data_IF_418571253255
#
_entry.id   IF_418571253255
#
_cell.length_a   1.000
_cell.length_b   1.000
_cell.length_c   1.000
_cell.angle_alpha   90.00
_cell.angle_beta   90.00
_cell.angle_gamma   90.00
#
_symmetry.space_group_name_H-M   'P 1'
#
loop_
_entity.id
_entity.type
_entity.pdbx_description
1 polymer ?
#
# COMPACT_ATOMS: atom_id res chain seq x y z
N UNK A 1 -53.35 18.44 -13.89
CA UNK A 1 -53.95 18.90 -12.39
C UNK A 1 -53.04 18.80 -11.39
N UNK A 2 -52.89 20.01 -10.39
CA UNK A 2 -51.75 20.58 -9.35
C UNK A 2 -51.54 19.49 -8.29
N UNK A 3 -50.51 19.51 -8.51
CA UNK A 3 -49.48 19.43 -7.07
C UNK A 3 -50.21 18.85 -5.87
N UNK A 4 -49.30 17.98 -5.25
CA UNK A 4 -49.38 17.68 -3.70
C UNK A 4 -47.47 17.25 -3.31
N UNK A 5 -47.35 17.63 -1.97
CA UNK A 5 -45.73 17.53 -1.82
C UNK A 5 -46.36 16.76 -0.49
N UNK A 6 -46.19 15.77 -0.04
CA UNK A 6 -46.38 15.34 1.64
C UNK A 6 -45.07 14.92 2.09
N UNK A 7 -44.48 15.15 3.75
CA UNK A 7 -43.42 14.93 4.13
C UNK A 7 -43.55 13.83 5.55
N UNK A 8 -42.93 13.30 5.97
CA UNK A 8 -42.59 12.74 7.23
C UNK A 8 -41.12 11.94 6.86
N UNK A 9 -39.92 12.35 7.83
CA UNK A 9 -40.34 12.28 9.08
C UNK A 9 -39.98 11.40 10.10
N UNK A 10 -39.49 11.30 11.06
CA UNK A 10 -39.26 10.01 11.73
C UNK A 10 -38.92 8.36 11.85
N UNK A 11 -38.33 7.10 12.46
CA UNK A 11 -37.69 7.71 13.17
C UNK A 11 -37.36 5.65 13.26
N UNK A 12 -36.00 6.33 13.95
CA UNK A 12 -35.00 4.79 14.31
C UNK A 12 -36.08 4.11 15.05
N UNK A 13 -36.26 2.42 15.40
CA UNK A 13 -36.15 1.77 16.09
C UNK A 13 -35.42 0.58 16.09
N UNK A 14 -34.49 0.38 16.96
CA UNK A 14 -33.41 -1.31 16.95
C UNK A 14 -35.12 -2.70 16.83
N UNK A 15 -34.77 -3.98 16.57
CA UNK A 15 -34.90 -4.79 16.94
C UNK A 15 -34.26 -5.96 16.92
N UNK A 16 -33.27 -6.02 17.95
CA UNK A 16 -32.75 -7.36 18.18
C UNK A 16 -33.39 -7.70 19.67
N UNK A 17 -33.93 -8.79 19.20
CA UNK A 17 -34.03 -10.22 20.54
C UNK A 17 -34.83 -10.97 19.89
N UNK A 18 -33.59 -12.29 19.46
CA UNK A 18 -33.87 -13.17 20.23
C UNK A 18 -35.01 -13.67 20.84
N UNK A 19 -34.79 -15.12 20.15
CA UNK A 19 -35.54 -16.19 20.97
C UNK A 19 -35.60 -17.51 20.18
N UNK A 20 -34.46 -18.27 20.94
CA UNK A 20 -33.56 -19.73 20.68
C UNK A 20 -34.07 -20.72 20.39
N UNK A 21 -33.48 -21.55 19.93
CA UNK A 21 -33.77 -22.88 18.81
C UNK A 21 -32.48 -24.09 19.60
N UNK A 22 -32.71 -24.23 21.15
CA UNK A 22 -32.49 -25.82 20.67
C UNK A 22 -30.89 -26.66 20.68
N UNK A 23 -29.74 -26.28 21.39
CA UNK A 23 -28.80 -27.27 21.19
C UNK A 23 -29.13 -28.58 22.04
N UNK A 24 -29.14 -29.68 20.73
CA UNK A 24 -28.71 -31.15 21.40
C UNK A 24 -27.75 -31.73 20.60
N UNK A 25 -26.63 -31.94 21.19
CA UNK A 25 -25.41 -32.43 20.63
C UNK A 25 -25.85 -34.01 20.34
N UNK A 26 -25.47 -34.70 19.35
CA UNK A 26 -25.06 -35.81 19.19
C UNK A 26 -24.17 -36.37 17.29
N UNK A 27 -23.02 -36.34 17.01
CA UNK A 27 -22.33 -37.58 16.49
C UNK A 27 -23.11 -37.11 15.05
N UNK A 28 -21.76 -37.50 14.24
CA UNK A 28 -21.52 -38.29 12.70
C UNK A 28 -21.91 -37.21 11.57
N UNK A 29 -21.18 -36.81 10.57
CA UNK A 29 -20.83 -36.88 9.41
C UNK A 29 -22.06 -37.03 8.29
N UNK A 30 -21.85 -35.73 7.32
CA UNK A 30 -21.57 -36.19 5.58
C UNK A 30 -23.52 -35.28 5.47
N UNK A 31 -23.61 -34.34 4.72
CA UNK A 31 -24.86 -34.27 3.61
C UNK A 31 -26.17 -33.67 3.48
N UNK A 32 -25.74 -31.94 3.02
CA UNK A 32 -26.82 -31.56 1.68
C UNK A 32 -28.05 -31.44 2.48
N UNK A 33 -28.59 -30.43 2.03
CA UNK A 33 -29.77 -29.98 0.77
C UNK A 33 -29.78 -28.15 1.10
N UNK A 34 -28.87 -28.29 -0.22
CA UNK A 34 -29.57 -26.90 -1.58
C UNK A 34 -30.13 -25.66 -1.45
N UNK A 35 -29.52 -24.46 -1.99
CA UNK A 35 -30.06 -24.19 -3.01
C UNK A 35 -31.02 -22.73 -2.57
N UNK A 36 -30.71 -21.75 -3.08
CA UNK A 36 -31.32 -20.33 -3.29
C UNK A 36 -29.90 -19.70 -3.91
N UNK A 37 -30.07 -19.13 -5.20
CA UNK A 37 -29.23 -18.59 -6.21
C UNK A 37 -29.20 -16.87 -6.24
N UNK A 38 -27.95 -16.56 -6.71
CA UNK A 38 -28.16 -15.46 -7.70
C UNK A 38 -27.32 -14.29 -7.54
N UNK A 39 -26.22 -14.05 -8.39
CA UNK A 39 -25.14 -12.59 -8.85
C UNK A 39 -25.14 -11.45 -7.73
N UNK A 40 -24.16 -11.30 -6.89
CA UNK A 40 -23.39 -10.49 -6.98
C UNK A 40 -21.62 -10.32 -7.00
N UNK A 41 -21.14 -9.96 -8.04
CA UNK A 41 -19.73 -9.95 -8.36
C UNK A 41 -19.22 -9.65 -7.24
N UNK A 42 -18.56 -9.77 -5.78
CA UNK A 42 -17.45 -9.25 -5.27
C UNK A 42 -16.63 -9.70 -5.78
N UNK A 43 -15.69 -8.59 -7.04
CA UNK A 43 -14.19 -8.89 -7.05
C UNK A 43 -13.77 -9.35 -5.92
N UNK A 44 -13.30 -10.63 -5.61
CA UNK A 44 -12.04 -10.76 -5.11
C UNK A 44 -10.95 -10.55 -5.36
N UNK A 45 -10.51 -9.09 -5.04
CA UNK A 45 -9.14 -9.14 -5.29
C UNK A 45 -8.57 -9.69 -4.10
N UNK A 46 -8.17 -10.83 -4.53
CA UNK A 46 -6.93 -11.29 -4.41
C UNK A 46 -5.75 -10.36 -3.65
N UNK A 47 -5.97 -10.36 -3.26
CA UNK A 47 -4.98 -9.22 -2.04
C UNK A 47 -3.45 -10.07 -1.92
N UNK A 48 -2.89 -10.51 -3.40
CA UNK A 48 -1.67 -10.79 -3.54
C UNK A 48 -0.66 -10.31 -2.25
N UNK A 49 -0.41 -11.37 -1.75
CA UNK A 49 0.69 -10.79 -0.46
C UNK A 49 2.06 -10.31 -0.98
N UNK A 50 1.97 -9.06 -1.26
CA UNK A 50 3.27 -8.33 -2.35
C UNK A 50 4.52 -8.36 -1.56
N UNK A 51 5.42 -8.75 -2.70
CA UNK A 51 6.47 -8.37 -2.67
C UNK A 51 7.06 -7.61 -1.96
N UNK A 52 8.07 -7.61 -0.94
CA UNK A 52 8.61 -6.75 -0.06
C UNK A 52 10.40 -6.72 -0.10
N UNK A 53 10.28 -5.04 0.16
CA UNK A 53 12.05 -5.12 0.38
C UNK A 53 12.28 -4.86 1.66
N UNK A 54 13.18 -5.52 2.61
CA UNK A 54 13.52 -5.43 3.57
C UNK A 54 14.88 -5.36 4.41
N UNK A 55 15.18 -4.33 4.61
CA UNK A 55 16.20 -4.01 5.55
C UNK A 55 16.86 -4.07 6.45
N UNK A 56 17.65 -4.00 7.16
CA UNK A 56 18.08 -3.78 9.05
C UNK A 56 18.72 -2.62 8.96
N UNK A 57 18.04 -1.38 9.82
CA UNK A 57 18.48 -0.17 9.86
C UNK A 57 19.85 -0.31 10.88
N UNK A 58 20.68 0.45 10.01
CA UNK A 58 22.71 0.79 10.12
C UNK A 58 22.74 1.62 11.02
N UNK A 59 23.67 2.27 12.06
CA UNK A 59 24.33 3.84 11.96
C UNK A 59 24.28 4.63 11.18
N UNK A 60 23.43 6.11 10.76
CA UNK A 60 23.93 6.20 9.33
C UNK A 60 22.87 6.32 8.01
N UNK A 61 21.70 5.12 8.61
CA UNK A 61 20.57 5.14 7.75
C UNK A 61 19.74 6.12 7.84
N UNK A 62 18.87 6.02 7.29
CA UNK A 62 17.78 6.93 7.27
C UNK A 62 16.46 5.81 6.23
N UNK A 63 15.04 6.39 6.40
CA UNK A 63 14.12 5.63 5.67
C UNK A 63 14.31 6.50 4.27
N UNK A 64 14.64 7.44 4.24
CA UNK A 64 14.85 7.90 2.63
C UNK A 64 15.92 6.89 1.70
N UNK A 65 16.97 6.89 2.49
CA UNK A 65 17.93 5.96 2.14
C UNK A 65 17.91 4.53 1.60
N UNK A 66 17.24 4.06 2.35
CA UNK A 66 16.18 2.70 2.15
C UNK A 66 15.41 2.45 1.34
N UNK A 67 14.28 3.75 1.33
CA UNK A 67 13.16 4.20 -0.35
C UNK A 67 14.19 4.22 -1.52
N UNK A 68 14.99 5.41 -1.52
CA UNK A 68 16.06 5.25 -2.80
C UNK A 68 16.46 3.84 -3.07
N UNK A 69 17.16 3.06 -2.09
CA UNK A 69 17.70 1.61 -2.42
C UNK A 69 16.48 0.53 -3.21
N UNK A 70 15.34 0.63 -2.60
CA UNK A 70 14.13 0.12 -3.10
C UNK A 70 13.89 0.26 -4.34
N UNK A 71 13.77 2.01 -4.86
CA UNK A 71 13.57 2.00 -5.74
C UNK A 71 14.50 1.86 -6.85
N UNK A 72 15.64 1.91 -6.80
CA UNK A 72 17.07 1.97 -7.53
C UNK A 72 17.49 0.25 -7.79
N UNK A 73 16.62 -0.75 -6.77
CA UNK A 73 16.68 -1.81 -7.05
C UNK A 73 15.30 -2.16 -7.89
N UNK A 74 14.23 -1.92 -7.62
CA UNK A 74 12.89 -1.90 -8.32
C UNK A 74 13.34 -1.51 -9.99
N UNK A 75 14.34 -0.57 -10.18
CA UNK A 75 14.56 -0.44 -11.94
C UNK A 75 15.52 -0.96 -12.50
N UNK A 76 16.53 -1.58 -11.60
CA UNK A 76 17.19 -2.75 -12.13
C UNK A 76 16.61 -3.79 -11.82
N UNK A 77 15.57 -4.67 -11.23
CA UNK A 77 15.28 -5.82 -11.40
C UNK A 77 14.39 -5.88 -12.61
N UNK A 78 13.32 -4.57 -12.98
CA UNK A 78 12.08 -4.32 -13.65
C UNK A 78 12.57 -3.79 -15.35
N UNK A 79 14.36 -3.54 -15.30
CA UNK A 79 14.42 -2.72 -16.79
C UNK A 79 14.08 -1.65 -16.68
N UNK A 80 13.66 -0.44 -15.95
CA UNK A 80 13.34 0.70 -15.96
C UNK A 80 14.25 1.67 -15.53
N UNK A 81 14.69 2.40 -16.36
CA UNK A 81 15.82 4.11 -16.32
C UNK A 81 15.16 4.71 -15.73
N UNK A 82 15.92 5.11 -14.91
CA UNK A 82 15.39 6.57 -14.08
C UNK A 82 16.37 7.24 -14.35
N UNK A 83 15.93 8.73 -14.32
CA UNK A 83 16.64 9.93 -13.91
C UNK A 83 16.81 10.13 -12.53
N UNK A 84 18.09 10.62 -12.02
CA UNK A 84 18.06 10.99 -10.96
C UNK A 84 17.46 11.97 -10.20
N UNK A 85 16.76 12.94 -10.87
CA UNK A 85 15.67 13.59 -10.32
C UNK A 85 14.40 12.78 -10.10
N UNK A 86 13.88 11.28 -11.13
CA UNK A 86 12.70 10.91 -10.90
C UNK A 86 12.83 9.57 -9.58
N UNK A 87 14.14 9.31 -9.19
CA UNK A 87 14.63 8.51 -8.14
C UNK A 87 14.36 9.31 -7.20
N UNK A 88 14.79 11.10 -6.96
CA UNK A 88 14.32 11.68 -5.93
C UNK A 88 12.18 12.00 -5.80
N UNK A 89 11.91 12.08 -6.80
CA UNK A 89 10.65 12.79 -6.63
C UNK A 89 10.27 10.98 -6.09
N UNK A 90 10.58 10.21 -6.20
CA UNK A 90 9.68 8.46 -5.97
C UNK A 90 10.51 8.19 -4.71
N UNK A 91 11.65 8.86 -4.12
CA UNK A 91 11.63 8.74 -2.93
C UNK A 91 11.41 9.25 -1.59
N UNK A 92 11.42 10.96 -2.34
CA UNK A 92 10.76 11.66 -1.41
C UNK A 92 8.85 11.11 -0.96
N UNK A 93 8.26 11.47 -2.41
CA UNK A 93 7.06 10.88 -2.04
C UNK A 93 6.86 9.33 -1.18
N UNK A 94 7.47 8.43 -1.52
CA UNK A 94 7.31 7.11 -0.60
C UNK A 94 7.92 7.36 0.95
N UNK A 95 8.95 8.37 0.91
CA UNK A 95 9.06 8.83 2.59
C UNK A 95 8.08 9.18 3.38
N UNK A 96 7.39 10.45 2.30
CA UNK A 96 6.33 11.21 2.91
C UNK A 96 4.89 10.02 2.96
N UNK A 97 4.71 9.24 2.45
CA UNK A 97 3.65 8.02 2.56
C UNK A 97 4.16 7.22 3.65
N UNK A 98 5.39 7.04 4.01
CA UNK A 98 5.57 5.98 5.23
C UNK A 98 5.39 7.29 6.56
N UNK A 99 5.46 8.37 6.60
CA UNK A 99 5.58 9.30 7.49
C UNK A 99 7.01 9.70 8.26
N UNK A 100 7.77 9.64 7.18
CA UNK A 100 9.15 10.04 7.37
C UNK A 100 9.69 9.14 8.64
N UNK A 101 9.43 7.54 9.19
CA UNK A 101 9.63 7.51 10.28
C UNK A 101 11.58 7.51 10.81
N UNK A 102 11.63 8.02 11.98
CA UNK A 102 13.13 7.86 12.97
C UNK A 102 13.00 6.68 12.53
N UNK A 103 14.46 6.05 12.31
CA UNK A 103 15.26 4.64 12.61
C UNK A 103 16.12 4.30 13.80
N UNK A 104 15.62 3.25 14.16
CA UNK A 104 16.71 2.45 15.38
C UNK A 104 16.99 1.45 14.65
N UNK A 105 18.29 1.51 15.30
CA UNK A 105 19.40 0.35 14.64
C UNK A 105 18.93 -0.48 15.38
N UNK A 106 19.50 -1.50 14.24
CA UNK A 106 18.81 -3.23 14.18
C UNK A 106 17.53 -3.05 14.12
N UNK A 107 16.49 -2.13 13.74
CA UNK A 107 15.45 -2.14 13.28
C UNK A 107 15.06 -2.96 11.73
N UNK A 108 14.25 -3.60 11.55
CA UNK A 108 13.52 -4.04 10.43
C UNK A 108 12.22 -3.60 9.80
N UNK A 109 12.97 -2.84 8.59
CA UNK A 109 11.85 -1.94 7.48
C UNK A 109 12.13 -2.52 6.97
N UNK A 110 10.41 -2.54 6.36
CA UNK A 110 10.00 -3.57 5.04
C UNK A 110 9.01 -2.00 4.37
N UNK A 111 9.90 -2.50 3.12
CA UNK A 111 9.01 -1.44 1.93
C UNK A 111 8.50 -2.30 0.60
N UNK A 112 6.99 -1.83 1.04
CA UNK A 112 5.89 -2.27 -0.15
C UNK A 112 6.71 -2.89 -1.48
N UNK A 113 6.59 -3.38 -2.44
CA UNK A 113 7.21 -3.20 -4.12
C UNK A 113 5.70 -2.70 -4.60
N UNK A 114 4.44 -2.45 -4.15
CA UNK A 114 3.59 -1.77 -4.57
C UNK A 114 3.49 -0.38 -4.47
N UNK A 115 4.32 0.27 -3.41
CA UNK A 115 4.27 1.19 -3.17
C UNK A 115 5.44 1.75 -3.64
N UNK A 116 6.41 0.92 -3.87
CA UNK A 116 7.67 1.26 -4.97
C UNK A 116 7.21 1.73 -6.11
N UNK A 117 6.66 0.65 -6.69
CA UNK A 117 6.23 0.84 -8.63
C UNK A 117 5.28 1.94 -8.44
N UNK A 118 4.34 1.88 -7.94
CA UNK A 118 3.04 3.29 -7.80
C UNK A 118 4.12 4.83 -7.94
N UNK A 119 5.14 4.92 -7.08
CA UNK A 119 6.15 6.30 -7.17
C UNK A 119 7.00 6.05 -8.29
N UNK A 120 7.59 4.71 -8.35
CA UNK A 120 8.46 4.65 -9.78
C UNK A 120 7.38 5.10 -11.14
N UNK A 121 5.99 4.38 -11.22
CA UNK A 121 4.89 4.63 -12.33
C UNK A 121 5.07 6.13 -12.43
N UNK A 122 4.54 6.88 -11.32
CA UNK A 122 4.50 7.96 -11.47
C UNK A 122 5.83 9.28 -11.65
N UNK A 123 7.11 8.84 -11.24
CA UNK A 123 8.04 9.40 -11.57
C UNK A 123 8.42 9.38 -13.17
N UNK A 124 7.89 8.36 -13.62
CA UNK A 124 8.11 8.15 -15.22
C UNK A 124 7.18 8.67 -15.93
N UNK A 125 6.03 9.72 -15.62
CA UNK A 125 5.20 10.14 -16.34
C UNK A 125 5.55 11.99 -15.66
N UNK A 126 6.47 12.15 -15.03
CA UNK A 126 7.58 13.72 -14.91
C UNK A 126 7.60 14.30 -16.26
N UNK A 127 7.31 15.34 -16.96
CA UNK A 127 7.56 16.27 -17.73
C UNK A 127 8.89 16.77 -17.66
N UNK A 128 9.78 17.18 -18.75
CA UNK A 128 11.04 17.50 -18.65
C UNK A 128 11.34 19.00 -17.68
N UNK A 129 10.24 19.86 -17.74
CA UNK A 129 9.81 20.97 -16.83
C UNK A 129 9.97 20.18 -15.20
N UNK A 130 9.33 19.25 -15.02
CA UNK A 130 9.25 18.69 -13.45
C UNK A 130 10.66 17.99 -13.53
N UNK A 131 11.24 17.28 -14.29
CA UNK A 131 12.30 16.71 -14.10
C UNK A 131 13.35 17.92 -13.77
N UNK A 132 13.48 19.00 -14.39
CA UNK A 132 14.56 20.04 -14.06
C UNK A 132 14.17 20.44 -12.77
N UNK A 133 12.87 20.89 -12.44
CA UNK A 133 12.74 21.31 -10.81
C UNK A 133 13.42 20.62 -9.91
N UNK A 134 12.76 18.95 -9.87
CA UNK A 134 13.81 17.73 -9.30
C UNK A 134 15.09 17.73 -9.05
N UNK A 135 15.84 17.99 -10.40
CA UNK A 135 17.02 17.62 -10.45
C UNK A 135 17.95 19.13 -9.60
N UNK A 136 17.47 20.41 -8.90
CA UNK A 136 18.10 20.68 -7.79
C UNK A 136 18.56 20.19 -6.21
N UNK A 137 17.72 18.82 -6.19
CA UNK A 137 17.44 17.89 -5.17
C UNK A 137 18.54 16.85 -5.35
N UNK A 138 18.37 16.16 -6.75
CA UNK A 138 19.06 15.55 -7.10
C UNK A 138 20.83 15.56 -7.21
N UNK A 139 21.15 16.78 -7.66
CA UNK A 139 22.90 17.45 -7.45
C UNK A 139 23.65 17.01 -6.40
N UNK A 140 22.68 17.00 -5.13
CA UNK A 140 23.95 16.98 -3.63
C UNK A 140 23.07 15.55 -3.37
N UNK A 141 22.85 14.86 -4.18
CA UNK A 141 21.88 13.54 -3.30
C UNK A 141 23.06 12.39 -3.30
N UNK A 142 23.31 11.13 -2.59
CA UNK A 142 24.48 10.61 -2.77
C UNK A 142 23.54 9.29 -3.36
N UNK A 143 23.44 8.98 -4.47
CA UNK A 143 22.78 7.56 -5.26
C UNK A 143 23.65 6.26 -4.69
N UNK A 144 24.66 6.12 -4.18
CA UNK A 144 25.41 5.02 -3.63
C UNK A 144 24.54 4.41 -2.71
N UNK A 145 23.55 3.10 -3.05
CA UNK A 145 22.43 2.69 -1.86
C UNK A 145 23.41 1.54 -1.95
N UNK A 146 24.42 0.96 -1.90
CA UNK A 146 24.91 -0.48 -2.13
C UNK A 146 25.42 -0.31 -0.01
N UNK A 147 25.82 -0.19 0.66
CA UNK A 147 26.08 -0.37 1.95
C UNK A 147 24.74 -0.01 3.05
N UNK A 148 23.38 0.42 2.27
CA UNK A 148 22.40 0.95 3.08
C UNK A 148 21.64 -0.36 3.14
N UNK A 149 21.18 0.10 4.49
CA UNK A 149 20.24 -1.65 5.31
C UNK A 149 20.86 -2.99 5.05
N UNK A 150 21.86 -2.78 4.89
CA UNK A 150 22.53 -4.19 5.10
C UNK A 150 23.39 -4.50 6.52
N UNK A 151 23.29 -5.71 7.29
CA UNK A 151 23.78 -6.12 8.57
C UNK A 151 25.24 -6.05 8.39
N UNK A 152 26.02 -5.48 8.79
CA UNK A 152 27.27 -5.31 9.22
C UNK A 152 27.97 -6.21 9.58
#
# INVERSE_FOLDING_TARGET
MKNIKLIGAGLFTVSVMVLGLLFVVKGTANAQEMIQSTDQAQSSQTQQQGSVYSYVAQPGDSYSLMARKAIQTYGITNKVNLSEAQIIFAETHLTQDAGSPALVKGQKVEIKEDAVKNWVNKAKDLSAQQQSAWNVYAQNANFNTNKVGQAS
#
